data_IF_480062559290
#
_entry.id   IF_480062559290
#
_cell.length_a   1.000
_cell.length_b   1.000
_cell.length_c   1.000
_cell.angle_alpha   90.00
_cell.angle_beta   90.00
_cell.angle_gamma   90.00
#
_symmetry.space_group_name_H-M   'P 1'
#
loop_
_entity.id
_entity.type
_entity.pdbx_description
1 polymer ?
#
# COMPACT_ATOMS: atom_id res chain seq x y z
N UNK A 1 8.03 1.73 -19.92
CA UNK A 1 8.19 0.62 -19.61
C UNK A 1 9.25 0.93 -18.22
N UNK A 2 8.90 0.18 -17.53
CA UNK A 2 9.65 0.27 -15.77
C UNK A 2 10.83 -0.52 -16.01
N UNK A 3 10.48 -1.53 -16.73
CA UNK A 3 11.62 -2.57 -17.43
C UNK A 3 13.01 -1.42 -18.00
N UNK A 4 12.74 -0.36 -18.80
CA UNK A 4 13.45 0.65 -19.14
C UNK A 4 14.84 1.78 -17.79
N UNK A 5 13.98 1.38 -16.60
CA UNK A 5 14.40 2.26 -15.46
C UNK A 5 14.75 1.42 -14.05
N UNK A 6 15.74 0.12 -14.51
CA UNK A 6 15.76 -0.83 -13.11
C UNK A 6 16.51 0.14 -11.86
N UNK A 7 16.91 0.89 -11.57
CA UNK A 7 17.42 1.89 -10.67
C UNK A 7 17.08 2.78 -10.45
N UNK A 8 15.69 3.42 -11.07
CA UNK A 8 14.70 4.83 -10.98
C UNK A 8 13.79 4.21 -10.33
N UNK A 9 13.49 3.07 -10.54
CA UNK A 9 11.61 2.93 -10.06
C UNK A 9 11.89 1.56 -9.28
N UNK A 10 11.18 1.28 -8.04
CA UNK A 10 10.97 -0.20 -7.76
C UNK A 10 9.60 -0.87 -8.05
N UNK A 11 9.12 0.01 -9.11
CA UNK A 11 7.78 -0.60 -9.62
C UNK A 11 8.39 -1.66 -10.10
N UNK A 12 7.38 -2.97 -9.70
CA UNK A 12 7.45 -4.44 -10.98
C UNK A 12 6.73 -4.72 -11.59
N UNK A 13 7.30 -5.06 -12.84
CA UNK A 13 6.14 -5.24 -14.29
C UNK A 13 5.02 -6.18 -13.76
N UNK A 14 4.89 -6.92 -12.80
CA UNK A 14 3.33 -7.17 -12.21
C UNK A 14 2.41 -6.58 -11.97
N UNK A 15 2.54 -5.01 -12.01
CA UNK A 15 1.66 -4.63 -12.14
C UNK A 15 0.91 -4.13 -13.23
N UNK A 16 1.25 -4.24 -14.60
CA UNK A 16 1.16 -4.47 -15.21
C UNK A 16 0.54 -5.51 -16.10
N UNK A 17 1.26 -6.77 -15.81
CA UNK A 17 1.04 -7.86 -16.78
C UNK A 17 -0.23 -8.68 -15.69
N UNK A 18 -0.77 -7.84 -14.79
CA UNK A 18 -1.71 -8.41 -13.85
C UNK A 18 -2.91 -7.44 -14.05
N UNK A 19 -3.02 -6.62 -14.36
CA UNK A 19 -3.71 -5.15 -14.11
C UNK A 19 -5.32 -6.04 -14.44
N UNK A 20 -6.29 -5.73 -13.80
CA UNK A 20 -6.94 -4.45 -12.92
C UNK A 20 -6.39 -4.56 -11.29
N UNK A 21 -5.87 -6.11 -11.31
CA UNK A 21 -5.51 -6.71 -9.95
C UNK A 21 -4.70 -5.11 -8.88
N UNK A 22 -4.05 -4.41 -8.84
CA UNK A 22 -3.25 -3.82 -8.17
C UNK A 22 -4.28 -2.74 -8.11
N UNK A 23 -5.12 -2.60 -8.73
CA UNK A 23 -6.45 -1.44 -8.16
C UNK A 23 -7.21 -2.06 -6.63
N UNK A 24 -7.26 -3.47 -6.43
CA UNK A 24 -8.11 -3.96 -5.61
C UNK A 24 -6.59 -3.39 -4.54
N UNK A 25 -5.58 -3.41 -4.01
CA UNK A 25 -4.87 -3.23 -3.13
C UNK A 25 -5.24 -1.73 -2.86
N UNK A 26 -4.95 -0.39 -3.79
CA UNK A 26 -5.53 0.55 -3.68
C UNK A 26 -7.14 0.67 -3.14
N UNK A 27 -7.95 -0.21 -3.02
CA UNK A 27 -9.27 -0.10 -2.45
C UNK A 27 -9.27 -0.55 -1.20
N UNK A 28 -8.45 -1.52 -0.51
CA UNK A 28 -8.04 -1.84 0.78
C UNK A 28 -7.46 -0.71 1.64
N UNK A 29 -6.44 0.05 0.72
CA UNK A 29 -5.71 0.92 1.39
C UNK A 29 -7.04 1.86 1.59
N UNK A 30 -7.32 2.86 0.82
CA UNK A 30 -8.26 3.78 0.65
C UNK A 30 -9.71 3.18 1.81
N UNK A 31 -9.83 1.98 1.83
CA UNK A 31 -10.74 1.53 2.83
C UNK A 31 -10.22 1.55 4.44
N UNK A 32 -9.10 1.12 4.26
CA UNK A 32 -8.19 1.39 6.07
C UNK A 32 -8.20 2.69 6.49
N UNK A 33 -7.82 3.81 5.27
CA UNK A 33 -7.52 5.02 5.73
C UNK A 33 -8.74 5.92 5.85
N UNK A 34 -10.04 6.04 5.35
CA UNK A 34 -11.08 5.86 5.80
C UNK A 34 -11.68 5.56 7.09
N UNK A 35 -11.37 4.56 7.66
CA UNK A 35 -11.61 4.03 8.92
C UNK A 35 -10.72 4.48 9.85
N UNK A 36 -9.45 4.88 9.74
CA UNK A 36 -8.20 5.82 10.05
C UNK A 36 -8.96 7.23 10.90
N UNK A 37 -9.36 7.79 9.61
CA UNK A 37 -9.81 9.37 9.83
C UNK A 37 -10.75 9.07 10.08
N UNK A 38 -12.05 8.44 10.63
CA UNK A 38 -13.10 8.55 11.35
C UNK A 38 -12.78 8.75 13.07
N UNK A 39 -11.64 8.21 13.14
CA UNK A 39 -11.53 8.18 15.03
C UNK A 39 -9.49 9.10 14.96
N UNK A 40 -9.62 9.59 14.05
CA UNK A 40 -8.10 10.23 13.97
C UNK A 40 -8.20 11.70 14.79
N UNK A 41 -9.40 12.07 15.61
CA UNK A 41 -9.13 13.51 16.43
C UNK A 41 -9.90 12.74 17.77
N UNK A 42 -10.16 11.51 18.19
CA UNK A 42 -10.65 11.20 19.65
C UNK A 42 -9.46 10.83 20.09
N UNK A 43 -8.87 10.01 20.32
CA UNK A 43 -7.06 9.89 21.25
C UNK A 43 -6.40 8.84 20.27
N UNK A 44 -5.29 8.73 21.06
CA UNK A 44 -4.17 8.19 21.11
C UNK A 44 -4.26 6.48 20.56
N UNK A 45 -5.05 6.28 22.17
CA UNK A 45 -5.62 4.53 21.64
C UNK A 45 -6.54 5.08 20.82
N UNK A 46 -7.68 5.03 20.13
CA UNK A 46 -8.42 5.27 19.01
C UNK A 46 -7.64 5.32 17.51
N UNK A 47 -6.33 6.31 17.51
CA UNK A 47 -5.90 5.98 16.65
C UNK A 47 -4.89 4.17 16.31
N UNK A 48 -4.56 4.38 17.22
CA UNK A 48 -3.72 2.67 17.67
C UNK A 48 -4.63 1.76 16.99
N UNK A 49 -5.87 1.74 17.59
CA UNK A 49 -6.80 0.43 16.79
C UNK A 49 -6.90 1.12 15.54
N UNK A 50 -6.67 1.38 14.77
CA UNK A 50 -6.88 1.58 13.02
C UNK A 50 -5.67 1.83 12.81
N UNK A 51 -4.57 2.24 13.02
CA UNK A 51 -3.23 2.17 12.34
C UNK A 51 -2.69 1.29 11.58
N UNK A 52 -2.92 -0.07 12.16
CA UNK A 52 -2.10 -1.30 12.19
C UNK A 52 -3.24 -1.77 10.54
N UNK A 53 -3.84 -1.38 10.65
CA UNK A 53 -4.48 -1.87 8.93
C UNK A 53 -4.19 -0.86 7.97
N UNK A 54 -4.16 0.52 7.91
CA UNK A 54 -3.32 0.86 7.50
C UNK A 54 -1.77 0.60 6.61
N UNK A 55 -0.91 0.17 7.52
CA UNK A 55 0.12 -0.30 7.60
C UNK A 55 0.34 -1.80 6.95
N UNK A 56 -0.35 -2.61 7.30
CA UNK A 56 -1.22 -4.05 6.67
C UNK A 56 -1.48 -3.63 5.05
N UNK A 57 -2.14 -2.73 4.49
CA UNK A 57 -2.22 -2.34 3.35
C UNK A 57 -0.83 -1.61 2.65
N UNK A 58 -0.22 -0.99 3.13
CA UNK A 58 1.12 -0.80 2.42
C UNK A 58 1.68 -1.94 2.43
N UNK A 59 1.63 -2.84 3.24
CA UNK A 59 3.10 -3.75 3.08
C UNK A 59 2.09 -5.09 2.03
N UNK A 60 0.97 -5.03 2.35
CA UNK A 60 0.14 -5.99 1.28
C UNK A 60 0.57 -5.94 -0.34
N UNK A 61 0.78 -4.22 -0.49
CA UNK A 61 0.79 -4.16 -1.80
C UNK A 61 2.24 -3.81 -2.43
N UNK A 62 3.37 -3.80 -1.46
CA UNK A 62 4.24 -3.33 -1.57
C UNK A 62 5.19 -4.87 -1.74
N UNK A 63 4.80 -5.96 -0.91
CA UNK A 63 5.18 -7.26 -1.40
C UNK A 63 4.76 -7.59 -2.40
N UNK A 64 3.86 -7.39 -3.14
CA UNK A 64 3.20 -7.85 -4.53
C UNK A 64 3.88 -7.44 -5.28
N UNK A 65 3.90 -6.00 -5.60
CA UNK A 65 4.36 -4.81 -6.80
C UNK A 65 5.39 -3.66 -6.64
N UNK A 66 6.18 -3.58 -5.39
CA UNK A 66 7.67 -3.10 -5.59
C UNK A 66 8.74 -4.38 -5.15
N UNK A 67 9.90 -3.67 -5.32
CA UNK A 67 11.20 -4.52 -5.78
C UNK A 67 11.59 -4.25 -4.30
N UNK A 68 11.81 -5.73 -3.23
CA UNK A 68 12.59 -5.68 -1.89
C UNK A 68 14.25 -4.56 -2.27
N UNK A 69 14.36 -3.57 -2.25
CA UNK A 69 15.28 -2.94 -2.19
C UNK A 69 15.89 -2.78 -0.88
N UNK A 70 17.03 -3.37 -0.71
CA UNK A 70 17.96 -3.62 0.34
C UNK A 70 18.17 -2.35 0.89
N UNK A 71 17.64 -2.03 2.29
CA UNK A 71 17.96 -0.47 2.84
C UNK A 71 19.33 -0.78 3.39
#
# INVERSE_FOLDING_TARGET
DNKAYPDETAALPKIWTTYPEIGEYGKDYAKSVNALNEVAGESLEALRAKIGAVGESCKACHDEYEAEHHH
#
